data_IF_016988075933
#
_entry.id   IF_016988075933
#
_cell.length_a   1.000
_cell.length_b   1.000
_cell.length_c   1.000
_cell.angle_alpha   90.00
_cell.angle_beta   90.00
_cell.angle_gamma   90.00
#
_symmetry.space_group_name_H-M   'P 1'
#
loop_
_entity.id
_entity.type
_entity.pdbx_description
1 polymer ?
#
# COMPACT_ATOMS: atom_id res chain seq x y z
N UNK A 1 1.53 -25.88 107.53
CA UNK A 1 2.14 -26.97 107.74
C UNK A 1 0.72 -27.58 108.17
N UNK A 2 0.69 -29.07 107.48
CA UNK A 2 -0.16 -30.14 107.48
C UNK A 2 0.24 -31.04 109.00
N UNK A 3 -0.49 -30.62 109.86
CA UNK A 3 -0.48 -31.60 111.28
C UNK A 3 -1.52 -32.66 111.75
N UNK A 4 -0.64 -34.02 111.50
CA UNK A 4 -1.46 -34.91 111.83
C UNK A 4 -1.83 -35.71 112.98
N UNK A 5 -2.57 -35.37 113.51
CA UNK A 5 -2.69 -35.56 114.55
C UNK A 5 -2.82 -37.26 115.24
N UNK A 6 -2.23 -38.23 115.57
CA UNK A 6 -2.40 -39.56 115.82
C UNK A 6 -3.84 -39.72 116.78
N UNK A 7 -4.54 -40.56 115.94
CA UNK A 7 -5.88 -40.81 117.61
C UNK A 7 -5.52 -41.58 118.60
N UNK A 8 -5.91 -41.65 119.77
CA UNK A 8 -5.09 -42.56 121.32
C UNK A 8 -6.21 -43.59 121.05
N UNK A 9 -5.36 -44.45 120.98
CA UNK A 9 -6.45 -46.14 120.77
C UNK A 9 -6.13 -46.27 122.68
N UNK A 10 -6.91 -46.46 123.30
CA UNK A 10 -6.98 -46.80 124.74
C UNK A 10 -8.10 -47.63 125.19
N UNK A 11 -7.42 -48.65 124.69
CA UNK A 11 -8.39 -50.26 124.80
C UNK A 11 -9.73 -50.02 125.54
N UNK A 12 -10.38 -49.48 125.61
CA UNK A 12 -11.75 -50.29 126.69
C UNK A 12 -13.08 -50.02 125.77
N UNK A 13 -12.92 -49.25 124.19
CA UNK A 13 -14.39 -48.67 123.68
C UNK A 13 -14.41 -49.61 121.88
N UNK A 14 -14.59 -50.73 121.76
CA UNK A 14 -14.21 -51.00 120.34
C UNK A 14 -14.64 -50.05 119.56
N UNK A 15 -16.07 -49.25 119.64
CA UNK A 15 -17.30 -48.85 118.59
C UNK A 15 -16.63 -47.13 119.16
N UNK A 16 -16.43 -46.65 120.27
CA UNK A 16 -16.02 -44.80 119.77
C UNK A 16 -14.38 -45.01 118.87
N UNK A 17 -13.81 -45.84 119.39
CA UNK A 17 -12.54 -45.71 118.82
C UNK A 17 -12.28 -46.12 116.71
N UNK A 18 -13.59 -47.45 116.22
CA UNK A 18 -13.95 -47.14 115.10
C UNK A 18 -14.30 -45.77 114.38
N UNK A 19 -15.07 -45.25 115.19
CA UNK A 19 -15.53 -43.95 114.53
C UNK A 19 -14.70 -42.46 114.51
N UNK A 20 -13.84 -42.51 115.70
CA UNK A 20 -12.78 -41.80 115.77
C UNK A 20 -11.66 -41.44 114.33
N UNK A 21 -11.17 -43.70 114.07
CA UNK A 21 -10.18 -43.80 113.35
C UNK A 21 -11.17 -43.62 111.71
N UNK A 22 -12.25 -44.02 111.39
CA UNK A 22 -12.93 -43.38 110.34
C UNK A 22 -12.87 -42.35 110.04
N UNK A 23 -13.15 -40.89 111.27
CA UNK A 23 -13.49 -39.56 111.17
C UNK A 23 -11.88 -39.38 110.43
N UNK A 24 -10.84 -39.86 111.20
CA UNK A 24 -9.61 -39.20 110.77
C UNK A 24 -9.34 -39.72 109.20
N UNK A 25 -9.49 -41.37 108.83
CA UNK A 25 -9.51 -41.24 107.34
C UNK A 25 -10.11 -40.44 106.56
N UNK A 26 -11.73 -40.11 107.02
CA UNK A 26 -12.00 -39.08 105.63
C UNK A 26 -11.63 -37.85 105.84
N UNK A 27 -10.84 -36.86 107.08
CA UNK A 27 -9.86 -36.13 107.00
C UNK A 27 -8.89 -35.92 106.31
N UNK A 28 -8.20 -37.11 106.43
CA UNK A 28 -6.93 -37.72 105.40
C UNK A 28 -7.31 -37.59 104.38
N UNK A 29 -8.39 -38.25 103.69
CA UNK A 29 -9.16 -38.28 102.38
C UNK A 29 -8.93 -37.01 101.53
N UNK A 30 -10.03 -35.76 102.99
CA UNK A 30 -10.14 -34.67 101.95
C UNK A 30 -8.73 -33.80 102.15
N UNK A 31 -7.88 -34.14 103.17
CA UNK A 31 -6.61 -33.45 103.06
C UNK A 31 -5.57 -34.22 102.06
N UNK A 32 -5.64 -34.61 101.29
CA UNK A 32 -5.36 -35.48 100.01
C UNK A 32 -5.69 -34.86 99.08
N UNK A 33 -6.88 -34.75 98.61
CA UNK A 33 -7.79 -34.27 97.43
C UNK A 33 -7.36 -32.63 97.51
N UNK A 34 -7.47 -32.06 98.59
CA UNK A 34 -7.25 -30.85 98.68
C UNK A 34 -5.72 -29.89 98.02
N UNK A 35 -4.62 -31.41 98.79
CA UNK A 35 -3.21 -30.62 98.16
C UNK A 35 -3.26 -31.46 97.23
N UNK A 36 -3.59 -32.85 96.24
CA UNK A 36 -3.86 -32.64 94.59
C UNK A 36 -4.64 -31.77 93.84
N UNK A 37 -5.14 -31.47 94.40
CA UNK A 37 -6.22 -30.31 93.58
C UNK A 37 -5.62 -28.80 93.76
N UNK A 38 -4.02 -28.63 94.37
CA UNK A 38 -3.74 -27.60 94.66
C UNK A 38 -1.74 -27.89 94.66
N UNK A 39 -1.72 -28.63 93.69
CA UNK A 39 -0.63 -28.88 93.14
C UNK A 39 0.04 -27.73 92.77
N UNK A 40 0.70 -26.75 92.55
CA UNK A 40 1.75 -26.29 92.44
C UNK A 40 3.25 -26.29 91.51
N UNK A 41 3.92 -25.59 91.16
CA UNK A 41 4.85 -25.28 90.58
C UNK A 41 5.72 -25.36 92.17
N UNK A 42 5.30 -24.94 93.52
CA UNK A 42 6.52 -25.28 94.45
C UNK A 42 6.29 -26.13 95.52
N UNK A 43 4.72 -26.94 95.09
CA UNK A 43 4.73 -28.37 95.54
C UNK A 43 5.90 -29.25 94.85
N UNK A 44 6.51 -29.40 93.77
CA UNK A 44 7.53 -30.24 93.28
C UNK A 44 8.99 -30.35 94.01
N UNK A 45 9.47 -31.61 94.10
CA UNK A 45 10.94 -31.56 94.51
C UNK A 45 11.84 -30.34 93.21
N UNK A 46 13.02 -29.72 93.57
CA UNK A 46 13.61 -28.37 92.77
C UNK A 46 14.06 -29.11 91.29
N UNK A 47 14.78 -30.24 91.27
CA UNK A 47 14.53 -30.21 90.18
C UNK A 47 13.72 -31.06 88.63
N UNK A 48 12.32 -30.82 89.03
CA UNK A 48 11.18 -31.05 88.79
C UNK A 48 10.72 -29.48 88.21
N UNK A 49 11.09 -28.58 89.20
CA UNK A 49 10.56 -27.46 88.96
C UNK A 49 11.27 -26.86 87.77
N UNK A 50 12.69 -27.36 88.03
CA UNK A 50 13.71 -26.50 86.90
C UNK A 50 12.89 -27.03 85.11
N UNK A 51 12.68 -28.26 85.36
CA UNK A 51 12.51 -28.83 83.94
C UNK A 51 11.33 -28.39 83.21
N UNK A 52 10.20 -28.45 84.59
CA UNK A 52 8.85 -27.94 84.14
C UNK A 52 9.11 -26.45 83.83
N UNK A 53 10.20 -25.50 84.15
CA UNK A 53 10.36 -24.03 83.58
C UNK A 53 11.15 -24.43 82.28
N UNK A 54 11.40 -24.67 82.13
CA UNK A 54 12.67 -24.90 80.93
C UNK A 54 11.70 -25.39 79.70
N UNK A 55 11.30 -26.55 80.08
CA UNK A 55 9.59 -27.10 79.03
C UNK A 55 8.77 -25.44 78.71
N UNK A 56 8.26 -25.12 80.17
CA UNK A 56 7.90 -23.70 79.80
C UNK A 56 7.87 -22.73 79.02
N UNK A 57 9.37 -22.30 79.23
CA UNK A 57 10.22 -21.42 78.03
C UNK A 57 9.96 -21.78 76.79
N UNK A 58 10.36 -23.16 76.58
CA UNK A 58 11.03 -23.34 75.60
C UNK A 58 9.31 -23.70 74.53
N UNK A 59 8.58 -23.56 74.72
CA UNK A 59 7.12 -23.95 74.14
C UNK A 59 6.77 -22.08 74.39
N UNK A 60 7.02 -21.51 74.91
CA UNK A 60 6.05 -20.49 74.69
C UNK A 60 7.57 -19.24 73.80
N UNK A 61 9.05 -19.91 73.91
CA UNK A 61 9.70 -19.41 72.84
C UNK A 61 9.51 -20.15 71.19
N UNK A 62 8.76 -21.36 71.01
CA UNK A 62 8.89 -21.70 70.41
C UNK A 62 7.46 -21.40 69.85
N UNK A 63 6.43 -20.63 70.29
CA UNK A 63 4.94 -20.35 70.17
C UNK A 63 5.43 -18.81 69.41
N UNK A 64 6.00 -17.65 69.93
CA UNK A 64 6.97 -16.88 69.51
C UNK A 64 7.41 -16.87 68.04
N UNK A 65 8.65 -18.16 68.25
CA UNK A 65 9.16 -17.94 66.33
C UNK A 65 7.92 -18.54 65.49
N UNK A 66 7.24 -19.57 65.71
CA UNK A 66 6.15 -19.71 64.99
C UNK A 66 5.31 -18.40 64.51
N UNK A 67 4.78 -17.93 65.78
CA UNK A 67 4.28 -16.12 65.07
C UNK A 67 5.25 -15.08 64.70
N UNK A 68 6.19 -15.58 64.90
CA UNK A 68 6.96 -14.36 63.84
C UNK A 68 7.22 -14.95 62.47
N UNK A 69 7.44 -16.48 62.21
CA UNK A 69 7.57 -16.75 60.98
C UNK A 69 6.58 -16.50 60.27
N UNK A 70 5.27 -17.11 60.76
CA UNK A 70 3.51 -16.93 60.11
C UNK A 70 3.49 -15.49 59.45
N UNK A 71 4.08 -14.30 60.45
CA UNK A 71 4.16 -12.98 59.77
C UNK A 71 4.76 -12.74 58.92
N UNK A 72 6.51 -13.64 59.03
CA UNK A 72 7.07 -13.12 57.91
C UNK A 72 6.33 -13.90 56.07
N UNK A 73 5.96 -14.94 56.47
CA UNK A 73 5.04 -15.77 55.50
C UNK A 73 3.65 -14.63 54.82
N UNK A 74 3.25 -14.43 55.58
CA UNK A 74 2.24 -13.37 55.21
C UNK A 74 2.40 -12.28 54.33
N UNK A 75 3.68 -11.56 54.93
CA UNK A 75 4.55 -10.58 54.36
C UNK A 75 4.59 -10.71 52.80
N UNK A 76 5.54 -11.79 52.84
CA UNK A 76 6.08 -12.20 51.72
C UNK A 76 4.95 -12.80 50.65
N UNK A 77 4.00 -13.36 51.44
CA UNK A 77 3.06 -13.62 49.97
C UNK A 77 2.17 -12.62 49.83
N UNK A 78 2.18 -11.58 50.79
CA UNK A 78 1.60 -9.75 50.12
C UNK A 78 2.26 -9.31 49.38
N UNK A 79 3.39 -9.29 49.78
CA UNK A 79 4.47 -8.81 48.43
C UNK A 79 4.73 -9.56 47.12
N UNK A 80 4.61 -10.64 47.50
CA UNK A 80 4.38 -11.79 45.93
C UNK A 80 3.46 -11.35 45.15
N UNK A 81 1.84 -11.29 46.12
CA UNK A 81 1.09 -10.97 45.31
C UNK A 81 0.85 -9.37 44.35
N UNK A 82 1.35 -8.69 45.23
CA UNK A 82 1.40 -7.51 44.39
C UNK A 82 2.14 -6.96 43.37
N UNK A 83 3.75 -8.00 43.57
CA UNK A 83 4.32 -7.80 42.42
C UNK A 83 4.31 -8.63 41.26
N UNK A 84 3.27 -10.01 41.11
CA UNK A 84 2.55 -10.30 40.56
C UNK A 84 1.61 -9.66 39.51
N UNK A 85 0.72 -9.17 40.24
CA UNK A 85 -0.34 -8.17 40.16
C UNK A 85 0.12 -6.61 38.69
N UNK A 86 1.50 -6.40 39.65
CA UNK A 86 1.62 -5.01 39.07
C UNK A 86 2.75 -5.70 37.50
N UNK A 87 3.26 -6.74 37.32
CA UNK A 87 4.15 -7.36 35.98
C UNK A 87 3.16 -7.93 35.21
N UNK A 88 1.86 -8.77 35.74
CA UNK A 88 0.53 -8.56 34.70
C UNK A 88 0.21 -7.50 34.45
N UNK A 89 0.08 -6.36 34.88
CA UNK A 89 -1.04 -5.31 34.34
C UNK A 89 0.33 -4.48 33.56
N UNK A 90 1.36 -4.35 33.77
CA UNK A 90 2.78 -4.21 32.84
C UNK A 90 2.87 -4.96 31.46
N UNK A 91 2.41 -6.28 31.35
CA UNK A 91 2.70 -7.22 30.59
C UNK A 91 1.55 -6.70 29.83
N UNK A 92 -0.24 -6.55 30.63
CA UNK A 92 -1.24 -6.50 29.95
C UNK A 92 -1.13 -5.05 28.75
N UNK A 93 -0.62 -4.32 29.52
CA UNK A 93 -0.09 -2.67 28.79
C UNK A 93 0.64 -3.40 27.50
N UNK A 94 1.81 -3.77 27.81
CA UNK A 94 2.42 -4.36 26.73
C UNK A 94 2.06 -5.03 25.54
N UNK A 95 1.31 -6.15 25.98
CA UNK A 95 0.69 -6.86 24.84
C UNK A 95 -0.49 -6.00 24.00
N UNK A 96 -1.18 -5.38 24.70
CA UNK A 96 -2.10 -4.29 23.69
C UNK A 96 -1.42 -3.11 23.45
N UNK A 97 -0.40 -3.13 23.54
CA UNK A 97 0.46 -1.69 23.14
C UNK A 97 0.85 -2.53 21.44
N UNK A 98 2.03 -3.53 21.85
CA UNK A 98 2.30 -4.44 20.57
C UNK A 98 1.27 -4.75 19.96
N UNK A 99 -0.21 -4.91 19.94
CA UNK A 99 -1.30 -5.37 19.21
C UNK A 99 -1.81 -4.71 18.27
N UNK A 100 -1.89 -3.11 18.81
CA UNK A 100 -2.31 -1.91 18.04
C UNK A 100 -1.27 -1.74 17.43
N UNK A 101 0.05 -1.50 17.52
CA UNK A 101 1.12 -1.40 16.41
C UNK A 101 1.43 -2.02 15.65
N UNK A 102 1.08 -3.46 15.33
CA UNK A 102 1.01 -4.77 14.47
C UNK A 102 -0.11 -4.08 13.47
N UNK A 103 -1.40 -3.90 14.26
CA UNK A 103 -2.73 -3.68 13.71
C UNK A 103 -2.61 -2.95 12.89
N UNK A 104 -2.09 -1.60 13.64
CA UNK A 104 -2.10 -0.26 12.49
C UNK A 104 -1.14 -0.83 11.20
N UNK A 105 0.19 -1.24 11.54
CA UNK A 105 1.30 -1.48 10.80
C UNK A 105 0.45 -2.44 9.46
N UNK A 106 -0.27 -3.48 9.77
CA UNK A 106 -0.76 -4.53 9.05
C UNK A 106 -1.91 -3.53 8.09
N UNK A 107 -2.99 -2.58 8.70
CA UNK A 107 -4.12 -2.11 7.80
C UNK A 107 -3.11 -0.94 7.22
N UNK A 108 -1.91 -0.42 7.20
CA UNK A 108 -1.38 1.10 6.51
C UNK A 108 -0.64 0.04 5.57
N UNK A 109 -0.09 -1.48 5.82
CA UNK A 109 0.39 -2.25 4.46
C UNK A 109 -0.69 -2.78 3.56
N UNK A 110 -2.09 -2.90 4.35
CA UNK A 110 -3.19 -3.39 3.16
C UNK A 110 -3.39 -2.02 2.10
N UNK A 111 -4.02 -0.98 2.77
CA UNK A 111 -4.12 0.26 2.05
C UNK A 111 -2.63 0.39 1.10
N UNK A 112 -1.69 0.68 1.39
CA UNK A 112 -0.17 0.54 0.48
C UNK A 112 -0.28 0.09 -0.59
N UNK A 113 -0.73 -1.30 -0.30
CA UNK A 113 -0.89 -2.56 -1.23
C UNK A 113 -2.31 -2.35 -2.25
N UNK A 114 -3.09 -1.89 -1.99
CA UNK A 114 -4.72 -1.75 -2.71
C UNK A 114 -4.18 -0.15 -3.20
N UNK A 115 -3.55 0.72 -2.87
CA UNK A 115 -2.74 1.96 -3.71
C UNK A 115 -2.20 1.50 -5.08
N UNK A 116 -0.89 0.60 -4.70
CA UNK A 116 0.01 0.44 -5.63
C UNK A 116 -0.43 -0.20 -6.50
N UNK A 117 -1.64 -1.16 -6.23
CA UNK A 117 -2.24 -2.26 -7.29
C UNK A 117 -3.20 -1.10 -7.97
N UNK A 118 -4.12 -0.33 -7.30
CA UNK A 118 -5.01 0.56 -8.67
C UNK A 118 -3.69 1.83 -9.43
N UNK A 119 -2.59 2.13 -8.95
CA UNK A 119 -1.89 2.67 -9.67
C UNK A 119 -1.06 1.54 -10.82
N UNK A 120 -0.83 0.52 -9.85
CA UNK A 120 -0.13 -0.39 -11.99
C UNK A 120 -0.94 -0.50 -12.52
N UNK A 121 -2.28 -0.52 -12.05
CA UNK A 121 -3.82 -1.14 -13.36
C UNK A 121 -3.85 0.38 -13.59
N UNK A 122 -3.74 1.56 -13.16
CA UNK A 122 -3.63 3.02 -13.86
C UNK A 122 -3.07 2.78 -14.91
N UNK A 123 -1.87 2.55 -14.67
CA UNK A 123 -0.57 2.52 -15.56
C UNK A 123 -0.44 1.37 -16.73
N UNK A 124 -0.99 0.74 -16.36
CA UNK A 124 -1.15 -0.28 -17.35
C UNK A 124 -2.39 -0.41 -18.89
N UNK A 125 -3.42 -0.12 -18.23
CA UNK A 125 -4.11 0.82 -18.95
C UNK A 125 -4.07 2.51 -19.40
N UNK A 126 -3.23 3.19 -18.99
CA UNK A 126 -3.01 4.10 -19.46
C UNK A 126 -1.82 3.87 -20.70
N UNK A 127 -0.81 2.67 -20.30
CA UNK A 127 0.40 2.67 -21.80
C UNK A 127 -0.89 1.98 -22.68
N UNK A 128 -1.59 0.83 -22.66
CA UNK A 128 -2.10 0.45 -23.23
C UNK A 128 -3.43 1.37 -24.53
N UNK A 129 -3.77 2.10 -23.66
CA UNK A 129 -4.67 3.57 -24.64
C UNK A 129 -3.49 4.19 -25.10
N UNK A 130 -2.38 4.33 -24.09
CA UNK A 130 -1.14 5.08 -25.29
C UNK A 130 -0.69 4.53 -26.57
N UNK A 131 -0.58 2.79 -26.45
CA UNK A 131 0.09 2.30 -27.77
C UNK A 131 -0.84 1.88 -28.97
N UNK A 132 -2.01 2.00 -27.86
CA UNK A 132 -3.08 1.84 -29.16
C UNK A 132 -3.54 3.22 -29.72
N UNK A 133 -3.26 4.26 -29.50
CA UNK A 133 -2.94 5.81 -30.13
C UNK A 133 -1.94 5.94 -30.83
N UNK A 134 -0.55 5.81 -30.46
CA UNK A 134 0.58 5.84 -31.19
C UNK A 134 0.30 4.57 -32.67
N UNK A 135 0.09 3.53 -32.56
CA UNK A 135 -0.54 2.41 -33.51
C UNK A 135 -1.39 2.83 -34.68
N UNK A 136 -2.35 3.11 -33.54
CA UNK A 136 -3.53 3.88 -34.62
C UNK A 136 -3.06 5.24 -35.83
N UNK A 137 -2.06 6.03 -35.39
CA UNK A 137 -2.34 7.18 -36.01
C UNK A 137 -0.78 6.67 -36.35
N UNK A 138 0.27 6.17 -36.04
CA UNK A 138 0.96 6.34 -37.07
C UNK A 138 0.84 5.03 -37.93
N UNK A 139 0.50 4.69 -38.07
CA UNK A 139 -0.30 3.33 -38.96
C UNK A 139 -1.48 3.94 -40.40
N UNK A 140 -1.90 4.57 -39.53
CA UNK A 140 -3.06 5.19 -40.24
C UNK A 140 -2.68 6.12 -41.27
N UNK A 141 -1.59 6.88 -40.64
CA UNK A 141 -0.61 8.16 -41.64
C UNK A 141 -0.03 7.54 -42.53
N UNK A 142 1.04 6.52 -42.19
CA UNK A 142 2.05 6.26 -42.89
C UNK A 142 0.98 5.27 -44.22
N UNK A 143 -0.12 4.74 -44.13
CA UNK A 143 -1.01 4.15 -44.87
C UNK A 143 -1.72 5.37 -45.77
N UNK A 144 -1.87 6.16 -44.95
CA UNK A 144 -2.52 7.28 -46.10
C UNK A 144 -0.77 7.93 -46.88
N UNK A 145 0.17 8.74 -46.77
CA UNK A 145 0.95 9.15 -47.48
C UNK A 145 1.72 7.87 -48.10
N UNK A 146 1.00 6.60 -47.90
CA UNK A 146 2.13 5.66 -48.92
C UNK A 146 0.63 5.78 -49.89
N UNK A 147 -0.55 5.73 -49.86
CA UNK A 147 -1.87 6.13 -50.92
C UNK A 147 -1.40 6.91 -51.65
N UNK A 148 -1.80 8.30 -51.26
CA UNK A 148 -1.02 9.38 -51.84
C UNK A 148 0.53 9.73 -52.81
N UNK A 149 1.32 8.62 -52.07
CA UNK A 149 2.25 8.81 -52.88
C UNK A 149 2.04 7.65 -54.18
N UNK A 150 1.26 6.68 -53.82
CA UNK A 150 0.72 5.32 -55.26
C UNK A 150 0.14 5.91 -55.95
N UNK A 151 -0.91 7.04 -55.59
CA UNK A 151 -1.42 7.67 -56.58
C UNK A 151 -0.51 8.71 -57.18
N UNK A 152 0.08 9.63 -56.73
CA UNK A 152 0.86 10.57 -57.50
C UNK A 152 2.15 10.37 -58.34
N UNK A 153 2.55 9.17 -58.30
CA UNK A 153 3.54 7.46 -58.50
C UNK A 153 2.43 7.50 -60.01
N UNK A 154 1.16 7.19 -59.52
CA UNK A 154 0.35 6.63 -61.11
C UNK A 154 0.35 7.59 -61.76
N UNK A 155 -0.35 8.73 -61.46
CA UNK A 155 -0.61 9.83 -62.46
C UNK A 155 1.00 10.61 -63.22
N UNK A 156 2.55 10.51 -62.65
CA UNK A 156 3.33 10.86 -63.02
C UNK A 156 3.67 9.64 -64.12
N UNK A 157 3.88 8.16 -63.73
CA UNK A 157 3.60 7.54 -64.61
C UNK A 157 2.79 7.04 -66.02
N UNK A 158 1.24 7.63 -65.56
CA UNK A 158 0.42 7.39 -67.09
C UNK A 158 0.35 8.80 -68.05
N UNK A 159 1.38 10.30 -67.01
CA UNK A 159 1.07 11.39 -68.12
C UNK A 159 2.14 11.79 -68.44
N UNK A 160 3.34 11.69 -67.49
CA UNK A 160 4.73 12.02 -67.78
C UNK A 160 5.69 11.45 -68.10
N UNK A 161 6.11 11.02 -69.04
CA UNK A 161 6.93 10.52 -69.58
C UNK A 161 8.49 10.61 -69.98
N UNK A 162 9.67 10.10 -69.91
CA UNK A 162 11.06 10.72 -69.87
C UNK A 162 11.86 9.73 -70.70
N UNK A 163 12.17 10.25 -71.53
CA UNK A 163 13.28 9.36 -72.71
C UNK A 163 14.21 9.96 -73.17
N UNK A 164 15.21 9.81 -74.19
CA UNK A 164 15.81 10.41 -74.88
C UNK A 164 15.61 11.63 -75.53
N UNK A 165 14.81 11.47 -76.40
CA UNK A 165 13.71 13.03 -77.04
C UNK A 165 13.51 13.95 -75.72
N UNK A 166 13.28 13.48 -74.87
CA UNK A 166 13.14 15.00 -73.65
C UNK A 166 11.58 14.80 -72.91
N UNK A 167 10.73 15.67 -71.75
CA UNK A 167 9.40 14.89 -71.32
C UNK A 167 8.47 15.46 -72.21
N UNK A 168 8.01 14.37 -71.83
CA UNK A 168 6.62 13.91 -72.91
C UNK A 168 5.12 14.22 -71.83
N UNK A 169 4.31 15.21 -72.08
CA UNK A 169 3.30 15.25 -71.01
C UNK A 169 1.92 15.28 -72.32
N UNK A 170 1.58 14.05 -72.10
CA UNK A 170 0.48 13.28 -72.59
C UNK A 170 -0.51 12.63 -72.12
N UNK A 171 -1.86 12.65 -71.69
CA UNK A 171 -2.75 11.76 -70.90
C UNK A 171 -2.44 10.42 -71.38
N UNK A 172 -2.79 9.63 -71.49
CA UNK A 172 -3.19 8.21 -71.55
C UNK A 172 -4.37 8.42 -72.82
N UNK A 173 -4.05 7.57 -73.99
CA UNK A 173 -4.91 7.77 -75.28
C UNK A 173 -5.43 9.18 -75.85
N UNK A 174 -4.75 9.98 -75.00
CA UNK A 174 -4.82 11.71 -75.64
C UNK A 174 -4.27 11.66 -77.01
N UNK A 175 -4.41 12.44 -77.99
CA UNK A 175 -4.27 12.51 -78.99
C UNK A 175 -2.96 13.52 -79.23
N UNK A 176 -3.52 14.91 -78.23
CA UNK A 176 -2.56 15.79 -78.02
C UNK A 176 -1.27 15.77 -76.65
N UNK A 177 -0.21 16.21 -77.25
CA UNK A 177 0.87 16.07 -76.54
C UNK A 177 2.04 17.13 -76.51
N UNK A 178 2.51 17.43 -75.18
CA UNK A 178 3.68 18.60 -75.26
C UNK A 178 4.73 18.06 -74.95
N UNK A 179 5.92 18.13 -75.54
CA UNK A 179 7.21 17.76 -75.61
C UNK A 179 8.16 18.82 -75.34
N UNK A 180 9.05 18.59 -74.20
CA UNK A 180 9.47 19.36 -73.74
C UNK A 180 11.08 18.86 -74.36
N UNK A 181 12.14 19.34 -74.78
CA UNK A 181 13.23 18.87 -75.82
C UNK A 181 14.32 20.24 -74.77
N UNK A 182 15.61 19.75 -74.82
CA UNK A 182 16.59 20.92 -74.96
C UNK A 182 16.58 22.07 -75.45
N UNK A 183 15.73 22.06 -76.82
CA UNK A 183 15.46 23.34 -77.66
C UNK A 183 14.38 24.17 -77.68
N UNK A 184 13.16 23.22 -77.63
CA UNK A 184 11.99 23.72 -77.76
C UNK A 184 11.00 23.27 -77.23
N UNK A 185 9.74 23.67 -76.65
CA UNK A 185 8.89 23.11 -76.25
C UNK A 185 7.66 22.98 -77.35
N UNK A 186 7.24 21.47 -77.71
CA UNK A 186 6.68 21.19 -78.93
C UNK A 186 5.22 21.10 -78.02
N UNK A 187 4.16 21.07 -79.23
CA UNK A 187 2.98 20.64 -79.09
C UNK A 187 2.31 19.51 -80.38
N UNK A 188 2.25 18.31 -79.94
CA UNK A 188 2.16 17.57 -81.13
C UNK A 188 0.17 16.82 -80.72
N UNK A 189 -0.55 16.84 -81.79
CA UNK A 189 -1.29 16.07 -82.30
C UNK A 189 -1.13 15.02 -83.04
N UNK A 190 -1.54 13.74 -82.56
CA UNK A 190 -1.58 12.49 -83.16
C UNK A 190 -0.07 12.42 -84.03
N UNK A 191 0.97 12.54 -83.26
CA UNK A 191 2.46 12.69 -83.07
C UNK A 191 3.06 13.97 -84.33
N UNK A 192 2.18 14.23 -85.09
CA UNK A 192 2.64 15.60 -85.64
C UNK A 192 2.82 17.02 -85.09
N UNK A 193 3.87 17.50 -84.97
CA UNK A 193 4.16 18.95 -84.54
C UNK A 193 2.90 19.96 -85.03
N UNK A 194 2.68 19.93 -84.35
CA UNK A 194 1.47 21.18 -85.00
C UNK A 194 1.87 22.73 -84.69
N UNK A 195 2.38 23.06 -83.30
CA UNK A 195 3.41 24.32 -82.86
C UNK A 195 4.57 23.92 -81.85
N UNK A 196 5.48 24.76 -81.78
CA UNK A 196 6.52 24.48 -81.26
C UNK A 196 6.85 26.06 -80.70
N UNK A 197 7.95 26.49 -79.57
CA UNK A 197 8.45 27.70 -79.46
C UNK A 197 9.85 27.27 -79.28
N UNK A 198 10.69 28.20 -80.08
CA UNK A 198 12.06 27.81 -79.91
C UNK A 198 12.28 29.54 -80.02
N UNK A 199 13.42 29.86 -79.72
CA UNK A 199 14.67 31.09 -79.81
C UNK A 199 13.32 32.44 -79.91
N UNK A 200 12.84 32.70 -78.74
CA UNK A 200 11.68 33.19 -78.57
C UNK A 200 10.80 33.75 -79.35
N UNK A 201 10.62 32.26 -80.82
CA UNK A 201 9.21 32.97 -81.83
C UNK A 201 8.64 31.29 -81.32
N UNK A 202 7.37 31.92 -81.41
CA UNK A 202 6.27 30.60 -82.12
C UNK A 202 6.23 30.64 -83.47
N UNK A 203 5.98 29.28 -83.80
CA UNK A 203 5.89 28.39 -84.86
C UNK A 203 4.55 27.60 -84.76
N UNK A 204 3.24 27.76 -85.31
CA UNK A 204 2.49 27.39 -85.71
C UNK A 204 1.89 26.91 -87.35
N UNK A 205 1.04 25.69 -87.02
CA UNK A 205 1.02 25.27 -88.56
C UNK A 205 -0.37 25.54 -89.63
N UNK A 206 -1.54 26.05 -88.22
CA UNK A 206 -2.77 26.33 -88.48
C UNK A 206 -3.11 27.61 -87.34
N UNK A 207 -3.83 28.73 -87.16
CA UNK A 207 -4.62 29.41 -86.21
C UNK A 207 -5.65 29.84 -86.59
N UNK A 208 -6.62 28.88 -85.71
CA UNK A 208 -7.59 30.00 -85.35
C UNK A 208 -7.82 30.88 -84.42
N UNK A 209 -8.60 32.20 -84.64
CA UNK A 209 -8.41 33.12 -83.76
C UNK A 209 -9.99 33.61 -83.67
N UNK A 210 -10.82 33.56 -82.36
CA UNK A 210 -11.74 33.46 -82.40
C UNK A 210 -12.41 34.62 -82.72
N UNK A 211 -11.36 36.19 -81.25
CA UNK A 211 -12.30 37.05 -81.10
C UNK A 211 -11.36 38.20 -81.69
N UNK A 212 -10.00 37.98 -81.88
CA UNK A 212 -9.11 38.99 -82.56
C UNK A 212 -7.55 38.67 -82.17
N UNK A 213 -6.59 39.19 -82.79
CA UNK A 213 -5.67 38.91 -82.80
C UNK A 213 -5.16 40.43 -82.68
N UNK A 214 -4.61 40.61 -81.54
CA UNK A 214 -3.79 42.53 -80.75
C UNK A 214 -2.28 42.13 -81.61
N UNK A 215 -1.49 43.15 -81.79
CA UNK A 215 -0.27 43.49 -82.41
C UNK A 215 0.48 44.82 -81.82
N UNK A 216 1.18 44.02 -80.92
CA UNK A 216 2.17 45.51 -80.77
C UNK A 216 3.83 45.32 -80.69
N UNK A 217 3.87 46.27 -80.25
CA UNK A 217 6.00 46.30 -79.53
C UNK A 217 5.12 46.86 -77.97
N UNK A 218 6.23 45.13 -77.33
CA UNK A 218 6.47 45.57 -76.00
C UNK A 218 6.70 47.05 -75.41
N UNK A 219 5.74 47.69 -74.31
CA UNK A 219 6.24 48.53 -73.92
C UNK A 219 5.79 50.34 -74.87
N UNK A 220 4.73 49.91 -76.14
CA UNK A 220 4.49 51.09 -76.85
C UNK A 220 3.24 51.00 -77.28
N UNK A 221 2.35 51.81 -77.56
CA UNK A 221 1.30 52.47 -77.75
C UNK A 221 1.21 53.10 -78.97
N UNK A 222 0.13 52.84 -79.75
CA UNK A 222 -0.73 52.34 -80.17
C UNK A 222 -0.57 50.95 -80.67
N UNK A 223 -1.15 50.22 -79.99
CA UNK A 223 -1.04 48.44 -80.73
C UNK A 223 -2.64 48.32 -81.66
N UNK A 224 -1.98 47.02 -82.70
CA UNK A 224 -2.75 47.02 -83.69
C UNK A 224 -4.38 45.47 -83.58
N UNK A 225 -5.21 45.75 -82.98
CA UNK A 225 -5.86 44.77 -83.07
C UNK A 225 -6.86 44.24 -84.44
N UNK A 226 -6.60 43.06 -84.47
CA UNK A 226 -7.81 42.59 -85.92
C UNK A 226 -8.94 41.84 -85.21
N UNK A 227 -9.71 42.21 -85.56
CA UNK A 227 -10.75 41.39 -85.22
C UNK A 227 -12.12 40.89 -86.24
N UNK A 228 -12.65 39.65 -85.78
CA UNK A 228 -14.01 39.37 -86.71
C UNK A 228 -15.15 39.93 -86.24
N UNK A 229 -15.72 40.51 -87.40
CA UNK A 229 -16.79 41.40 -86.88
C UNK A 229 -18.63 40.74 -87.56
N UNK A 230 -19.62 40.61 -87.36
CA UNK A 230 -20.58 39.91 -88.18
C UNK A 230 -20.71 40.45 -89.31
N UNK A 231 -19.96 41.55 -89.43
CA UNK A 231 -20.41 42.31 -91.02
C UNK A 231 -18.44 42.09 -91.52
N UNK A 232 -17.63 41.64 -90.80
CA UNK A 232 -16.69 41.24 -91.71
C UNK A 232 -15.01 41.88 -91.20
N UNK A 233 -14.36 41.68 -91.26
CA UNK A 233 -12.79 42.03 -90.53
C UNK A 233 -12.22 43.16 -90.29
N UNK A 234 -12.13 43.54 -88.86
CA UNK A 234 -11.84 44.97 -88.53
C UNK A 234 -10.37 44.81 -88.16
N UNK A 235 -9.41 46.03 -88.72
CA UNK A 235 -8.26 46.54 -88.29
C UNK A 235 -9.12 47.79 -87.17
N UNK A 236 -8.41 47.33 -86.05
CA UNK A 236 -8.76 48.93 -84.99
C UNK A 236 -7.10 49.48 -84.14
N UNK A 237 -7.17 50.56 -84.21
CA UNK A 237 -5.62 50.80 -83.74
C UNK A 237 -6.53 51.35 -82.23
N UNK A 238 -5.70 50.23 -80.86
CA UNK A 238 -6.37 50.44 -79.64
C UNK A 238 -4.86 51.41 -79.03
N UNK A 239 -5.15 52.53 -78.03
CA UNK A 239 -4.17 53.18 -77.35
C UNK A 239 -4.56 54.93 -77.96
#
# INVERSE_FOLDING_TARGET
MIDFQLPQITGRETQAQLREIKAYLFQLSEQLRFALGHLDEENFTPALQTQYRAAVQSAQKAGAEIEALAGEIIRNASQIRKDCETSISESEASILASVRQQYLAQSDRETLRQELLSSVDLSAEALDASFSRKYSTTFGDLLAETKAFSEAKAFYQTNIRLDAEGIHIRKAESPFEALFTNDRLAFLQNGVEVAYISDKKLHITEAGILDGMTVGVSGVTPVYRLAASPTGLNLTKEG
#
